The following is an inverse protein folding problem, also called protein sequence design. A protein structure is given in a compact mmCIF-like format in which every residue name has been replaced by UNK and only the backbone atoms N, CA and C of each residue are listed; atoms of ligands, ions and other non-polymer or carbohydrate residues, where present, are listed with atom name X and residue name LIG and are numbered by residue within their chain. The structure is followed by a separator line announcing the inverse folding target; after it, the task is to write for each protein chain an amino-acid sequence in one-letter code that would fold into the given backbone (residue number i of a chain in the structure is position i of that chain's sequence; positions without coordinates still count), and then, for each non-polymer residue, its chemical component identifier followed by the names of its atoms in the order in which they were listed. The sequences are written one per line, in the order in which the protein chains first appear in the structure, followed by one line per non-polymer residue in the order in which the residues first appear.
data_IF_731366460199
#
_entry.id   IF_731366460199
#
_cell.length_a   1.000
_cell.length_b   1.000
_cell.length_c   1.000
_cell.angle_alpha   90.00
_cell.angle_beta   90.00
_cell.angle_gamma   90.00
#
_symmetry.space_group_name_H-M   'P 1'
#
loop_
_entity.id
_entity.type
_entity.pdbx_description
1 polymer ?
#
# COMPACT_ATOMS: atom_id res chain seq x y z
N UNK A 1 -15.66 -12.48 -13.61
CA UNK A 1 -13.80 -12.27 -13.45
C UNK A 1 -13.80 -11.84 -11.99
N UNK A 2 -13.21 -12.30 -10.87
CA UNK A 2 -12.50 -11.74 -9.85
C UNK A 2 -12.03 -10.42 -10.35
N UNK A 3 -11.98 -9.59 -10.07
CA UNK A 3 -11.41 -8.09 -9.65
C UNK A 3 -9.80 -8.06 -8.78
N UNK A 4 -8.71 -7.72 -9.53
CA UNK A 4 -7.68 -7.75 -8.57
C UNK A 4 -7.85 -7.08 -8.43
N UNK A 5 -7.67 -7.08 -6.09
CA UNK A 5 -7.25 -6.23 -5.43
C UNK A 5 -5.57 -5.89 -5.06
N UNK A 6 -5.60 -4.87 -4.62
CA UNK A 6 -4.04 -4.23 -4.70
C UNK A 6 -3.68 -4.55 -2.73
N UNK A 7 -2.86 -3.99 -2.29
CA UNK A 7 -2.46 -3.38 -0.62
C UNK A 7 -1.57 -2.22 -1.17
N UNK A 8 -1.11 -1.51 -0.32
CA UNK A 8 -0.47 0.00 0.29
C UNK A 8 1.01 -0.89 0.59
N UNK A 9 1.99 -0.81 0.19
CA UNK A 9 3.46 -1.18 0.93
C UNK A 9 4.11 0.17 1.10
N UNK A 10 5.03 0.65 2.20
CA UNK A 10 5.57 1.86 2.56
C UNK A 10 7.44 1.65 2.29
N UNK A 11 8.31 2.11 1.49
CA UNK A 11 9.24 2.31 2.06
C UNK A 11 9.89 2.79 3.11
N UNK A 12 10.98 1.98 4.39
CA UNK A 12 11.37 2.47 5.36
C UNK A 12 12.91 1.83 5.87
N UNK A 13 13.44 2.44 6.70
CA UNK A 13 14.87 2.16 6.69
C UNK A 13 15.41 0.18 6.99
N UNK A 14 14.33 -0.58 7.06
CA UNK A 14 14.03 -1.74 7.00
C UNK A 14 13.66 -2.40 5.30
N UNK A 15 13.08 -1.57 4.18
CA UNK A 15 12.70 -1.85 3.08
C UNK A 15 11.08 -1.74 3.04
N UNK A 16 10.91 -2.49 2.37
CA UNK A 16 9.18 -2.18 1.99
C UNK A 16 8.65 -3.31 2.79
N UNK A 17 7.71 -2.23 3.52
CA UNK A 17 6.95 -3.29 4.24
C UNK A 17 5.68 -2.68 4.05
N UNK A 18 4.29 -3.71 4.30
CA UNK A 18 2.63 -3.64 4.27
C UNK A 18 2.35 -2.64 5.36
N UNK A 19 1.74 -1.40 4.76
CA UNK A 19 0.78 -0.59 5.71
C UNK A 19 -0.49 -1.34 6.47
N UNK A 20 -0.91 -2.49 5.93
CA UNK A 20 -1.96 -3.16 6.97
C UNK A 20 -2.85 -2.84 7.05
N UNK A 21 -4.05 -3.08 8.02
CA UNK A 21 -5.25 -2.43 8.53
C UNK A 21 -6.33 -2.52 7.20
N UNK A 22 -6.59 -0.74 7.20
CA UNK A 22 -7.80 -0.37 6.10
C UNK A 22 -6.52 -0.42 4.63
N UNK A 23 -5.44 -0.96 4.46
CA UNK A 23 -4.45 -0.44 3.61
C UNK A 23 -4.07 -1.87 2.49
N UNK A 24 -5.31 -2.59 3.01
CA UNK A 24 -5.12 -4.00 1.88
C UNK A 24 -6.75 -4.43 1.40
N UNK A 25 -6.26 -4.98 0.73
CA UNK A 25 -7.90 -5.66 -0.56
C UNK A 25 -8.39 -4.44 -1.12
N UNK A 26 -8.01 -3.58 -1.95
CA UNK A 26 -8.06 -2.73 -2.30
C UNK A 26 -8.01 -2.65 -3.66
N UNK A 27 -9.35 -1.70 -4.23
CA UNK A 27 -9.30 -1.31 -5.54
C UNK A 27 -8.00 -0.67 -6.42
N UNK A 28 -7.73 -0.14 -7.42
CA UNK A 28 -6.96 0.52 -7.83
C UNK A 28 -7.40 1.81 -7.90
N UNK A 29 -9.03 2.29 -7.55
CA UNK A 29 -9.26 3.66 -7.55
C UNK A 29 -8.65 4.00 -5.81
N UNK A 30 -8.90 2.84 -5.29
CA UNK A 30 -8.99 3.04 -3.10
C UNK A 30 -7.59 3.18 -3.10
N UNK A 31 -6.62 2.59 -4.18
CA UNK A 31 -5.54 3.05 -3.87
C UNK A 31 -5.00 4.22 -4.26
N UNK A 32 -5.56 4.54 -5.02
CA UNK A 32 -5.03 6.06 -5.45
C UNK A 32 -5.14 7.13 -4.38
N UNK A 33 -6.81 7.07 -4.37
CA UNK A 33 -7.25 7.41 -3.02
C UNK A 33 -5.98 7.99 -1.73
N UNK A 34 -6.28 6.18 -1.61
CA UNK A 34 -5.13 6.74 0.10
C UNK A 34 -3.94 7.15 -0.55
N UNK A 35 -3.26 6.82 -1.51
CA UNK A 35 -1.88 7.29 -1.88
C UNK A 35 -1.56 9.17 -1.66
N UNK A 36 -2.89 9.69 -2.14
CA UNK A 36 -3.10 11.24 -2.13
C UNK A 36 -3.77 11.34 -0.72
N UNK A 37 -4.57 10.54 -0.12
CA UNK A 37 -4.26 10.75 1.55
C UNK A 37 -3.36 11.51 2.05
N UNK A 38 -2.49 10.12 2.01
CA UNK A 38 -1.10 9.82 2.54
C UNK A 38 0.12 11.25 1.71
N UNK A 39 -0.15 11.34 0.98
CA UNK A 39 0.74 12.37 0.19
C UNK A 39 0.50 13.28 0.72
N UNK A 40 -1.09 13.86 0.91
CA UNK A 40 -1.19 14.95 1.54
C UNK A 40 -1.13 15.23 2.89
N UNK A 41 -0.96 13.93 3.92
CA UNK A 41 -0.84 13.80 5.44
C UNK A 41 0.93 14.22 5.44
N UNK A 42 1.69 14.32 4.27
CA UNK A 42 3.68 14.45 4.61
C UNK A 42 3.89 13.08 3.69
N UNK A 43 3.70 12.25 3.64
CA UNK A 43 4.01 10.66 3.28
C UNK A 43 4.68 11.49 1.67
N UNK A 44 6.08 10.99 1.38
CA UNK A 44 6.66 10.97 -0.08
C UNK A 44 5.82 9.73 -1.08
N UNK A 45 5.32 10.28 -1.76
CA UNK A 45 4.84 9.47 -2.67
C UNK A 45 5.75 8.34 -3.35
N UNK A 46 7.03 8.81 -3.75
CA UNK A 46 8.42 7.72 -4.13
C UNK A 46 8.62 7.03 -3.13
N UNK A 47 7.81 7.03 -1.92
CA UNK A 47 7.95 5.83 -0.23
C UNK A 47 6.84 4.98 -0.68
N UNK A 48 5.44 4.85 -1.46
CA UNK A 48 4.42 4.55 -1.31
C UNK A 48 4.07 3.14 -2.55
N UNK A 49 3.94 2.74 -2.79
CA UNK A 49 3.44 1.29 -3.69
C UNK A 49 2.06 1.02 -3.54
N UNK A 50 1.55 0.55 -4.61
CA UNK A 50 0.58 -0.45 -4.74
C UNK A 50 0.81 -1.67 -5.33
N UNK A 51 0.98 -3.28 -4.67
CA UNK A 51 1.19 -4.05 -4.86
C UNK A 51 -0.21 -4.79 -5.07
N UNK A 52 0.29 -6.62 -5.50
CA UNK A 52 -1.38 -7.57 -5.47
C UNK A 52 -1.36 -7.69 -3.65
N UNK A 53 -2.93 -7.67 -3.25
CA UNK A 53 -2.73 -8.03 -2.20
C UNK A 53 -2.47 -9.41 -1.62
N UNK A 54 -2.31 -10.05 -2.19
CA UNK A 54 -2.07 -11.74 -2.18
C UNK A 54 -0.17 -11.92 -1.78
N UNK A 55 0.29 -10.85 -2.44
CA UNK A 55 2.14 -10.49 -2.62
C UNK A 55 2.46 -10.77 -0.80
N UNK A 56 3.18 -12.01 -0.72
CA UNK A 56 3.63 -11.80 0.89
C UNK A 56 4.84 -11.71 0.70
N UNK A 57 5.66 -11.34 -0.25
CA UNK A 57 6.76 -10.81 0.20
C UNK A 57 7.60 -9.58 0.50
N UNK A 58 6.58 -8.49 1.20
CA UNK A 58 6.63 -7.79 2.32
C UNK A 58 6.30 -7.92 3.19
N UNK A 59 7.04 -7.79 4.03
CA UNK A 59 6.64 -7.86 5.87
C UNK A 59 5.75 -6.64 6.56
N UNK A 60 4.50 -7.31 7.24
CA UNK A 60 3.32 -6.27 7.98
C UNK A 60 4.28 -5.38 8.76
N UNK A 61 4.26 -4.18 9.31
CA UNK A 61 4.68 -3.17 9.87
C UNK A 61 4.11 -3.60 11.31
N UNK A 62 5.33 -4.05 12.42
CA UNK A 62 5.13 -4.33 13.52
C UNK A 62 4.56 -3.24 14.67
#
# INVERSE_FOLDING_TARGET
MAEKLYKLIEQSTAGWTELGGKYVSLTKDQCDSYIQELVSAGVNPNDLRAVDTNDNRFKPVA
#
